data_IF_340523128191
#
_entry.id   IF_340523128191
#
_cell.length_a   1.000
_cell.length_b   1.000
_cell.length_c   1.000
_cell.angle_alpha   90.00
_cell.angle_beta   90.00
_cell.angle_gamma   90.00
#
_symmetry.space_group_name_H-M   'P 1'
#
loop_
_entity.id
_entity.type
_entity.pdbx_description
1 polymer ?
#
# COMPACT_ATOMS: atom_id res chain seq x y z
N UNK A 1 0.80 -2.11 -8.58
CA UNK A 1 0.18 -1.80 -9.32
C UNK A 1 -0.50 -1.57 -10.39
N UNK A 2 -1.72 -2.08 -11.18
CA UNK A 2 -1.92 -1.87 -12.38
C UNK A 2 -2.09 -0.34 -12.83
N UNK A 3 -1.43 -0.18 -14.73
CA UNK A 3 -1.70 1.08 -14.82
C UNK A 3 -3.16 1.86 -15.14
N UNK A 4 -4.18 0.87 -14.70
CA UNK A 4 -5.72 1.39 -14.52
C UNK A 4 -5.54 2.46 -13.02
N UNK A 5 -4.80 2.17 -12.51
CA UNK A 5 -4.83 3.19 -10.84
C UNK A 5 -3.90 4.19 -11.29
N UNK A 6 -3.05 4.59 -11.91
CA UNK A 6 -2.53 5.79 -12.16
C UNK A 6 -2.77 6.76 -11.99
N UNK A 7 -4.33 7.20 -13.16
CA UNK A 7 -4.76 8.68 -12.68
C UNK A 7 -5.19 9.15 -11.58
N UNK A 8 -6.01 7.90 -11.00
CA UNK A 8 -6.34 8.25 -9.93
C UNK A 8 -4.85 8.33 -8.11
N UNK A 9 -3.91 7.57 -8.27
CA UNK A 9 -2.63 7.84 -7.44
C UNK A 9 -2.14 9.14 -7.86
N UNK A 10 -1.54 9.75 -9.12
CA UNK A 10 -1.47 11.01 -9.92
C UNK A 10 -2.37 12.15 -9.13
N UNK A 11 -3.83 11.87 -9.08
CA UNK A 11 -4.34 12.95 -8.56
C UNK A 11 -4.37 12.99 -6.95
N UNK A 12 -3.81 12.19 -6.31
CA UNK A 12 -3.33 12.35 -4.80
C UNK A 12 -2.10 12.54 -4.73
N UNK A 13 -1.64 13.43 -5.33
CA UNK A 13 -0.08 13.95 -5.55
C UNK A 13 0.66 12.31 -5.40
N UNK A 14 0.69 11.42 -5.51
CA UNK A 14 1.52 10.38 -5.88
C UNK A 14 2.39 10.34 -7.21
N UNK A 15 3.90 10.35 -7.41
CA UNK A 15 4.87 9.58 -8.90
C UNK A 15 4.34 8.68 -8.83
N UNK A 16 3.86 7.91 -9.91
CA UNK A 16 3.59 6.65 -10.18
C UNK A 16 4.71 5.92 -11.32
N UNK A 17 5.25 5.05 -10.90
CA UNK A 17 6.03 4.35 -11.55
C UNK A 17 5.22 2.97 -12.28
N UNK A 18 5.58 2.91 -13.31
CA UNK A 18 5.05 1.40 -13.86
C UNK A 18 6.17 0.58 -13.88
N UNK A 19 5.93 -0.77 -12.86
CA UNK A 19 6.77 -1.70 -12.92
C UNK A 19 6.55 -2.84 -14.23
N UNK A 20 5.51 -2.81 -15.30
CA UNK A 20 5.78 -3.29 -16.26
C UNK A 20 6.05 -2.77 -17.83
N UNK A 21 6.67 -1.69 -17.73
CA UNK A 21 7.17 -0.75 -18.94
C UNK A 21 8.31 -0.66 -18.43
N UNK A 22 8.89 0.04 -17.21
CA UNK A 22 10.38 -0.14 -16.79
C UNK A 22 10.80 -0.12 -15.60
N UNK A 23 12.30 -0.22 -15.58
CA UNK A 23 13.04 -1.30 -14.23
C UNK A 23 12.71 0.00 -13.13
N UNK A 24 11.66 -0.54 -12.28
CA UNK A 24 11.24 0.62 -11.30
C UNK A 24 12.25 1.15 -10.33
N UNK A 25 13.67 0.30 -9.89
CA UNK A 25 14.65 0.65 -9.12
C UNK A 25 15.48 1.69 -10.01
N UNK A 26 16.06 1.28 -11.36
CA UNK A 26 16.66 2.04 -11.98
C UNK A 26 15.30 4.09 -12.13
N UNK A 27 14.56 3.88 -12.31
CA UNK A 27 13.54 5.20 -12.48
C UNK A 27 13.22 5.79 -11.27
N UNK A 28 13.38 4.83 -9.84
CA UNK A 28 13.33 6.04 -8.78
C UNK A 28 14.56 6.01 -7.78
N UNK A 29 15.99 5.75 -8.54
CA UNK A 29 16.96 6.32 -8.40
C UNK A 29 17.41 7.92 -9.26
N UNK A 30 17.00 7.84 -10.24
CA UNK A 30 16.84 8.88 -11.35
C UNK A 30 15.86 10.13 -10.32
N UNK A 31 14.64 9.73 -10.20
CA UNK A 31 13.75 10.28 -9.43
C UNK A 31 14.57 11.33 -7.64
N UNK A 32 14.83 9.86 -7.19
CA UNK A 32 15.37 10.44 -5.94
C UNK A 32 17.05 9.87 -6.10
N UNK A 33 18.25 10.34 -6.22
CA UNK A 33 19.45 10.31 -6.53
C UNK A 33 19.67 9.75 -4.90
N UNK A 34 19.88 10.38 -3.81
CA UNK A 34 19.85 10.47 -2.37
C UNK A 34 19.83 9.41 -1.73
N UNK A 35 18.51 8.57 -2.67
CA UNK A 35 17.95 7.27 -1.59
C UNK A 35 16.32 7.79 -0.63
N UNK A 36 16.09 7.18 -0.60
CA UNK A 36 14.66 6.78 0.14
C UNK A 36 14.66 7.16 1.79
N UNK A 37 13.85 8.05 2.20
CA UNK A 37 13.71 8.27 3.89
C UNK A 37 13.32 6.96 4.57
N UNK A 38 12.50 6.20 3.78
CA UNK A 38 11.51 5.17 3.98
C UNK A 38 10.52 4.66 2.58
N UNK A 39 10.53 3.02 3.02
CA UNK A 39 9.69 2.62 2.14
C UNK A 39 8.84 1.47 2.62
N UNK A 40 7.68 1.58 2.75
CA UNK A 40 6.64 1.06 2.54
C UNK A 40 6.01 -0.25 2.14
N UNK A 41 6.38 -1.70 2.22
CA UNK A 41 6.14 -2.85 1.10
C UNK A 41 4.70 -3.15 1.30
N UNK A 42 3.70 -3.64 0.27
CA UNK A 42 2.74 -4.16 0.31
C UNK A 42 2.62 -5.51 -0.63
N UNK A 43 4.10 -6.12 -1.20
CA UNK A 43 3.63 -6.74 -2.12
C UNK A 43 5.15 -7.69 -1.62
N UNK A 44 5.85 -7.47 -1.33
CA UNK A 44 7.18 -8.41 -0.84
C UNK A 44 7.83 -9.29 -1.73
N UNK A 45 8.46 -10.40 -1.95
CA UNK A 45 8.93 -11.15 -2.70
C UNK A 45 10.35 -10.63 -3.66
N UNK A 46 10.22 -10.55 -4.56
CA UNK A 46 11.16 -9.87 -5.24
C UNK A 46 10.93 -8.64 -5.52
N UNK A 47 9.84 -8.12 -5.57
CA UNK A 47 9.55 -6.44 -5.49
C UNK A 47 10.10 -5.69 -4.48
N UNK A 48 9.97 -6.64 -3.49
CA UNK A 48 10.96 -5.81 -1.70
C UNK A 48 12.08 -5.69 -2.17
N UNK A 49 12.77 -7.10 -2.60
CA UNK A 49 13.80 -7.08 -2.74
C UNK A 49 15.07 -6.21 -3.47
N UNK A 50 14.06 -6.10 -4.61
CA UNK A 50 14.64 -4.85 -5.64
C UNK A 50 14.79 -3.66 -5.38
N UNK A 51 13.45 -2.93 -4.62
CA UNK A 51 13.38 -1.27 -3.97
C UNK A 51 14.21 -1.57 -3.01
N UNK A 52 14.43 -2.55 -1.70
CA UNK A 52 15.02 -2.43 -0.22
C UNK A 52 16.15 -1.64 -0.74
N UNK A 53 17.05 -1.81 -1.42
CA UNK A 53 18.44 -1.27 -1.49
C UNK A 53 18.24 0.32 -1.86
N UNK A 54 17.18 0.73 -1.97
CA UNK A 54 16.88 2.37 -2.57
C UNK A 54 16.45 3.04 -0.55
N UNK A 55 16.34 2.52 0.12
CA UNK A 55 16.55 3.04 1.42
C UNK A 55 17.28 3.43 1.61
N UNK A 56 17.78 4.58 2.44
CA UNK A 56 19.08 5.17 3.23
C UNK A 56 19.40 4.42 4.44
N UNK A 57 18.13 3.94 4.85
CA UNK A 57 18.53 3.33 5.96
C UNK A 57 17.64 1.52 5.78
N UNK A 58 18.36 0.50 5.79
CA UNK A 58 17.96 -0.21 5.80
C UNK A 58 16.32 -0.79 6.66
N UNK A 59 16.74 -0.28 8.46
CA UNK A 59 15.46 -0.82 8.87
C UNK A 59 14.29 0.61 8.70
N UNK A 60 14.63 1.39 7.98
CA UNK A 60 13.54 2.40 7.48
C UNK A 60 12.55 1.59 5.93
N UNK A 61 12.92 0.49 5.50
CA UNK A 61 11.91 -1.02 5.36
C UNK A 61 11.30 -1.05 5.90
N UNK A 62 9.50 -1.12 5.61
CA UNK A 62 8.65 -1.22 6.35
C UNK A 62 7.43 -2.17 5.61
N UNK A 63 7.52 -3.98 5.96
CA UNK A 63 7.01 -4.63 4.81
C UNK A 63 5.59 -4.80 5.72
N UNK A 64 4.31 -5.15 5.26
CA UNK A 64 3.31 -5.57 5.58
C UNK A 64 2.83 -6.98 5.76
N UNK A 65 2.93 -7.32 4.05
CA UNK A 65 2.78 -8.89 3.88
C UNK A 65 3.80 -9.60 4.03
N UNK A 66 5.34 -9.53 3.93
CA UNK A 66 6.46 -10.49 3.49
C UNK A 66 7.32 -10.08 5.42
N UNK A 67 6.99 -11.50 6.03
CA UNK A 67 8.40 -11.87 7.37
C UNK A 67 9.61 -11.64 6.86
N UNK A 68 9.82 -11.82 5.52
CA UNK A 68 11.31 -12.03 5.44
C UNK A 68 12.07 -10.94 5.56
N UNK A 69 11.38 -9.69 5.60
CA UNK A 69 11.91 -8.05 5.82
C UNK A 69 12.87 -8.00 6.68
N UNK A 70 13.18 -9.02 7.35
CA UNK A 70 14.49 -8.88 8.34
C UNK A 70 15.43 -9.25 8.15
N UNK A 71 15.56 -10.12 6.86
CA UNK A 71 16.98 -10.45 6.13
C UNK A 71 17.12 -9.36 5.24
N UNK A 72 16.80 -8.54 5.45
CA UNK A 72 17.20 -7.19 4.45
C UNK A 72 17.14 -5.88 5.27
N UNK A 73 17.42 -6.07 6.67
CA UNK A 73 17.81 -4.89 7.43
C UNK A 73 16.40 -4.58 7.86
N UNK A 74 14.98 -4.76 7.58
CA UNK A 74 14.20 -3.57 7.55
C UNK A 74 13.49 -4.36 8.77
N UNK A 75 11.81 -4.12 9.31
CA UNK A 75 11.23 -4.49 9.71
C UNK A 75 9.67 -5.08 9.17
N UNK A 76 8.58 -5.89 9.80
CA UNK A 76 7.61 -6.19 9.65
C UNK A 76 6.67 -5.04 10.35
N UNK A 77 5.63 -4.50 9.54
CA UNK A 77 4.42 -3.69 10.20
C UNK A 77 4.05 -3.97 11.38
N UNK A 78 4.69 -3.35 12.58
CA UNK A 78 3.96 -3.20 13.70
C UNK A 78 2.45 -2.79 13.81
N UNK A 79 1.58 -3.38 14.36
CA UNK A 79 0.02 -3.50 14.04
C UNK A 79 -0.60 -2.90 15.56
N UNK A 80 -0.92 -1.90 15.82
CA UNK A 80 -1.64 -0.98 16.99
C UNK A 80 -3.22 -0.45 16.56
N UNK A 81 -3.57 -1.93 17.41
CA UNK A 81 -5.13 -1.97 16.91
C UNK A 81 -5.68 -1.78 18.75
N UNK A 82 -5.36 -0.58 18.88
CA UNK A 82 -5.78 0.22 19.98
C UNK A 82 -6.84 1.19 19.63
N UNK A 83 -7.84 1.52 20.73
CA UNK A 83 -8.83 2.45 20.72
C UNK A 83 -8.15 3.79 20.33
N UNK A 84 -6.36 4.25 20.90
CA UNK A 84 -6.75 5.47 20.97
C UNK A 84 -5.58 5.74 19.07
N UNK A 85 -5.39 4.80 18.99
CA UNK A 85 -5.26 4.44 16.91
C UNK A 85 -6.06 4.51 16.02
N UNK A 86 -7.04 4.07 16.74
CA UNK A 86 -8.55 3.91 16.08
C UNK A 86 -9.27 5.29 15.76
N UNK A 87 -9.29 5.81 17.14
CA UNK A 87 -9.63 7.24 17.89
C UNK A 87 -8.90 8.35 16.40
N UNK A 88 -7.80 8.51 17.09
CA UNK A 88 -6.26 9.05 15.40
C UNK A 88 -7.30 9.05 14.18
N UNK A 89 -7.47 7.79 13.71
CA UNK A 89 -7.95 7.54 12.33
C UNK A 89 -9.10 7.99 12.34
N UNK A 90 -10.09 7.92 13.11
CA UNK A 90 -11.25 8.51 13.13
C UNK A 90 -11.10 9.87 12.92
N UNK A 91 -10.85 10.70 13.62
CA UNK A 91 -10.42 12.14 13.70
C UNK A 91 -9.45 12.84 12.19
N UNK A 92 -8.93 11.73 11.66
CA UNK A 92 -7.91 11.78 10.05
C UNK A 92 -9.21 12.13 9.07
N UNK A 93 -10.24 11.26 9.08
CA UNK A 93 -11.11 11.18 8.56
C UNK A 93 -12.21 11.89 9.02
N UNK A 94 -12.35 12.29 9.97
CA UNK A 94 -13.80 13.21 10.21
C UNK A 94 -12.89 15.09 9.89
N UNK A 95 -11.39 15.38 9.47
CA UNK A 95 -10.96 16.15 9.25
C UNK A 95 -10.50 16.38 7.84
N UNK A 96 -11.11 15.51 7.11
CA UNK A 96 -10.75 14.90 5.86
C UNK A 96 -9.47 14.39 4.88
N UNK A 97 -8.79 14.63 6.10
CA UNK A 97 -7.23 13.73 5.59
C UNK A 97 -7.35 12.40 5.29
N UNK A 98 -7.86 11.40 6.24
CA UNK A 98 -8.05 10.47 5.09
C UNK A 98 -9.27 9.67 5.14
N UNK A 99 -9.32 9.79 3.43
CA UNK A 99 -10.74 9.73 3.06
C UNK A 99 -10.83 8.00 2.29
N UNK A 100 -11.07 7.48 2.38
CA UNK A 100 -11.20 6.25 2.10
C UNK A 100 -11.87 5.91 1.13
N UNK A 101 -11.23 5.40 -0.30
CA UNK A 101 -12.25 5.29 -1.64
C UNK A 101 -13.00 4.14 -1.80
N UNK A 102 -14.30 3.89 -1.38
CA UNK A 102 -14.69 3.25 -1.38
C UNK A 102 -15.61 2.52 -2.53
N UNK A 103 -15.48 1.61 -3.37
CA UNK A 103 -15.65 1.26 -4.66
C UNK A 103 -16.40 0.46 -4.57
N UNK A 104 -16.91 -0.79 -3.63
CA UNK A 104 -17.99 -1.52 -3.95
C UNK A 104 -18.64 -1.82 -2.27
N UNK A 105 -19.49 -1.82 -2.44
CA UNK A 105 -20.55 -1.79 -0.97
C UNK A 105 -21.58 -3.27 -1.32
N UNK A 106 -21.44 -4.20 -0.73
CA UNK A 106 -22.32 -5.82 -0.56
C UNK A 106 -22.82 -6.04 0.70
N UNK A 107 -24.14 -6.43 0.48
CA UNK A 107 -24.88 -7.31 1.48
C UNK A 107 -23.98 -8.37 2.23
N UNK A 108 -23.94 -8.53 3.48
CA UNK A 108 -23.25 -9.62 4.13
C UNK A 108 -23.69 -10.91 3.59
N UNK A 109 -24.83 -11.11 2.59
CA UNK A 109 -25.40 -12.49 1.69
C UNK A 109 -24.58 -12.67 1.07
N UNK A 110 -23.52 -11.41 0.37
CA UNK A 110 -23.03 -11.61 -0.99
C UNK A 110 -21.47 -11.32 -0.61
N UNK A 111 -20.68 -11.49 0.51
CA UNK A 111 -19.71 -11.32 0.90
C UNK A 111 -18.64 -12.63 0.06
N UNK A 112 -19.62 -13.68 -0.26
CA UNK A 112 -18.14 -14.91 -0.95
C UNK A 112 -18.37 -13.66 -2.59
N UNK A 113 -18.50 -13.24 -2.87
CA UNK A 113 -18.38 -12.49 -4.06
C UNK A 113 -17.44 -11.00 -4.05
N UNK A 114 -17.74 -10.57 -3.08
CA UNK A 114 -17.17 -9.33 -2.37
C UNK A 114 -15.62 -9.67 -2.13
N UNK A 115 -15.53 -10.37 -1.49
CA UNK A 115 -14.09 -11.43 -1.58
C UNK A 115 -13.55 -12.13 -2.71
N UNK A 116 -13.99 -12.37 -3.50
CA UNK A 116 -13.37 -13.24 -4.54
C UNK A 116 -13.19 -11.99 -5.60
N UNK A 117 -14.02 -10.39 -5.31
CA UNK A 117 -13.32 -9.70 -6.30
C UNK A 117 -11.94 -9.10 -5.65
N UNK A 118 -11.51 -9.35 -4.71
CA UNK A 118 -10.61 -8.45 -4.10
C UNK A 118 -9.00 -9.39 -4.15
N UNK A 119 -9.17 -11.00 -3.93
CA UNK A 119 -8.45 -11.90 -4.53
C UNK A 119 -8.19 -11.86 -6.04
N UNK A 120 -8.91 -11.49 -6.89
CA UNK A 120 -8.31 -11.24 -8.25
C UNK A 120 -7.78 -10.12 -8.52
N UNK A 121 -7.07 -9.55 -7.10
CA UNK A 121 -5.89 -8.41 -7.34
C UNK A 121 -6.21 -7.14 -8.25
N UNK A 122 -7.25 -7.10 -8.84
CA UNK A 122 -7.95 -5.86 -9.27
C UNK A 122 -8.47 -5.36 -9.07
N UNK A 123 -9.19 -5.53 -7.64
CA UNK A 123 -10.20 -4.36 -7.00
C UNK A 123 -9.54 -2.93 -6.79
N UNK A 124 -9.96 -1.65 -7.04
CA UNK A 124 -9.31 -0.46 -6.41
C UNK A 124 -10.57 0.21 -5.44
N UNK A 125 -9.05 0.72 -4.53
CA UNK A 125 -10.12 1.33 -3.43
C UNK A 125 -10.37 0.20 -2.34
N UNK A 126 -11.33 0.35 -1.20
CA UNK A 126 -11.95 -0.69 -0.44
C UNK A 126 -13.47 -1.32 -1.19
N UNK A 127 -13.54 -2.56 -0.94
CA UNK A 127 -14.31 -3.28 -0.75
C UNK A 127 -15.38 -3.50 1.07
N UNK A 128 -16.52 -3.46 0.76
CA UNK A 128 -17.12 -2.70 1.77
C UNK A 128 -18.23 -3.67 2.17
N UNK A 129 -18.49 -4.75 2.86
CA UNK A 129 -19.85 -5.76 3.38
C UNK A 129 -20.93 -4.47 4.36
N UNK A 130 -21.79 -4.66 4.00
CA UNK A 130 -23.01 -4.09 4.69
C UNK A 130 -23.79 -4.99 5.71
N UNK A 131 -23.73 -4.63 7.20
CA UNK A 131 -24.45 -5.65 7.97
C UNK A 131 -25.35 -4.55 8.23
N UNK A 132 -26.63 -5.86 8.08
CA UNK A 132 -27.64 -4.39 8.37
C UNK A 132 -28.55 -5.23 9.89
#
# INVERSE_FOLDING_TARGET
>A
GSTAKREHAEGIGVRFIDYTAEDVAAAARELVPGGFDGIVDLVGGTSLRTVAPLARAPRNVIAVGDASVPDLGGRFVERRIDRENLERSARLALDGVLAPVITAVHPLSDAPAALAAVENGHASGKVVIKVA
#
